data_IF_509935741765
#
_entry.id   IF_509935741765
#
_cell.length_a   1.000
_cell.length_b   1.000
_cell.length_c   1.000
_cell.angle_alpha   90.00
_cell.angle_beta   90.00
_cell.angle_gamma   90.00
#
_symmetry.space_group_name_H-M   'P 1'
#
loop_
_entity.id
_entity.type
_entity.pdbx_description
1 polymer ?
#
# COMPACT_ATOMS: atom_id res chain seq x y z
N UNK A 1 -31.36 21.95 -64.66
CA UNK A 1 -30.12 21.37 -64.29
C UNK A 1 -29.42 22.29 -62.69
N UNK A 2 -30.07 21.43 -61.32
CA UNK A 2 -29.75 21.72 -60.37
C UNK A 2 -27.70 21.27 -59.67
N UNK A 3 -27.38 21.81 -59.45
CA UNK A 3 -25.78 21.85 -58.81
C UNK A 3 -26.09 21.66 -57.72
N UNK A 4 -26.46 20.46 -56.88
CA UNK A 4 -25.91 20.04 -55.41
C UNK A 4 -24.58 21.01 -55.26
N UNK A 5 -24.00 21.20 -54.50
CA UNK A 5 -23.20 21.71 -53.20
C UNK A 5 -22.96 20.79 -51.92
N UNK A 6 -22.40 19.69 -52.11
CA UNK A 6 -21.53 19.16 -51.14
C UNK A 6 -20.58 20.15 -50.11
N UNK A 7 -20.26 20.25 -48.86
CA UNK A 7 -19.97 21.17 -48.20
C UNK A 7 -19.64 19.86 -47.46
N UNK A 8 -17.73 19.75 -47.69
CA UNK A 8 -17.31 18.38 -46.67
C UNK A 8 -17.23 18.97 -45.66
N UNK A 9 -17.47 18.64 -44.32
CA UNK A 9 -17.14 19.40 -43.00
C UNK A 9 -15.94 18.13 -42.69
N UNK A 10 -14.51 19.21 -43.02
CA UNK A 10 -13.33 17.97 -42.05
C UNK A 10 -14.01 18.40 -40.79
N UNK A 11 -14.46 17.26 -39.44
CA UNK A 11 -14.06 17.63 -38.52
C UNK A 11 -12.90 16.80 -37.87
N UNK A 12 -11.75 17.68 -37.91
CA UNK A 12 -10.25 17.57 -37.16
C UNK A 12 -10.57 16.93 -35.42
N UNK A 13 -11.12 16.27 -35.37
CA UNK A 13 -11.05 15.50 -34.44
C UNK A 13 -9.71 15.15 -33.81
N UNK A 14 -8.81 16.01 -33.26
CA UNK A 14 -7.95 15.64 -32.66
C UNK A 14 -8.13 14.59 -31.63
N UNK A 15 -7.29 13.42 -31.50
CA UNK A 15 -7.81 12.55 -30.18
C UNK A 15 -7.90 13.26 -28.95
N UNK A 16 -8.70 13.09 -28.27
CA UNK A 16 -9.09 13.21 -26.71
C UNK A 16 -7.57 12.59 -25.88
N UNK A 17 -6.97 12.08 -25.95
CA UNK A 17 -5.49 11.25 -25.33
C UNK A 17 -4.86 12.06 -25.81
N UNK A 18 -4.15 13.11 -26.40
CA UNK A 18 -3.41 14.04 -26.96
C UNK A 18 -3.87 15.20 -26.56
N UNK A 19 -4.57 15.85 -26.20
CA UNK A 19 -4.83 17.06 -25.15
C UNK A 19 -5.12 16.44 -23.17
N UNK A 20 -4.90 15.16 -23.05
CA UNK A 20 -4.52 14.85 -21.84
C UNK A 20 -2.72 14.60 -21.71
N UNK A 21 -1.80 13.97 -22.37
CA UNK A 21 -0.52 14.40 -22.50
C UNK A 21 0.23 15.62 -22.40
N UNK A 22 -0.35 16.86 -22.82
CA UNK A 22 -0.13 18.02 -23.23
C UNK A 22 -0.18 18.61 -21.64
N UNK A 23 -1.57 18.70 -21.16
CA UNK A 23 -1.93 18.97 -19.69
C UNK A 23 -0.69 18.23 -18.57
N UNK A 24 -0.31 17.14 -18.75
CA UNK A 24 0.76 16.55 -17.72
C UNK A 24 2.28 17.40 -18.13
N UNK A 25 2.24 17.58 -19.33
CA UNK A 25 3.53 18.33 -19.41
C UNK A 25 3.90 19.77 -19.16
N UNK A 26 2.35 20.60 -18.24
CA UNK A 26 2.68 21.85 -18.09
C UNK A 26 2.33 22.45 -16.56
N UNK A 27 2.04 20.96 -15.63
CA UNK A 27 1.86 21.16 -14.11
C UNK A 27 3.35 21.14 -13.89
N UNK A 28 3.29 22.55 -13.17
CA UNK A 28 4.92 23.14 -13.33
C UNK A 28 5.17 22.09 -11.47
N UNK A 29 5.75 21.19 -11.33
CA UNK A 29 6.66 20.88 -10.25
C UNK A 29 6.58 21.88 -9.02
N UNK A 30 5.88 22.42 -9.07
CA UNK A 30 5.94 23.50 -7.75
C UNK A 30 5.64 22.59 -6.28
N UNK A 31 5.49 21.10 -6.07
CA UNK A 31 5.84 20.69 -5.03
C UNK A 31 7.25 20.24 -5.03
N UNK A 32 8.18 20.94 -5.74
CA UNK A 32 9.64 21.34 -4.93
C UNK A 32 10.27 21.42 -3.71
N UNK A 33 8.81 20.92 -2.68
CA UNK A 33 8.99 20.20 -1.22
C UNK A 33 10.72 19.72 -1.35
N UNK A 34 11.82 20.48 -0.72
CA UNK A 34 13.41 20.06 -0.35
C UNK A 34 13.08 18.32 -0.72
N UNK A 35 13.68 18.03 -1.77
CA UNK A 35 13.99 16.87 -2.23
C UNK A 35 15.64 16.73 -1.40
N UNK A 36 15.41 16.21 -0.16
CA UNK A 36 16.27 15.41 0.69
C UNK A 36 16.25 13.59 0.23
N UNK A 37 17.16 13.55 -0.46
CA UNK A 37 17.50 12.21 -0.86
C UNK A 37 18.16 12.77 -2.20
N UNK A 38 18.98 10.81 -2.78
CA UNK A 38 19.26 11.03 -3.75
C UNK A 38 18.17 10.84 -5.41
N UNK A 39 17.12 11.18 -5.45
CA UNK A 39 16.23 11.01 -6.27
C UNK A 39 16.56 11.89 -7.13
N UNK A 40 16.61 12.10 -8.57
CA UNK A 40 16.88 12.98 -10.05
C UNK A 40 15.83 13.15 -10.39
N UNK A 41 15.68 14.20 -11.10
CA UNK A 41 14.34 14.60 -11.73
C UNK A 41 14.21 12.99 -13.29
N UNK A 42 15.40 12.54 -13.54
CA UNK A 42 15.13 11.81 -14.70
C UNK A 42 14.14 10.63 -13.59
N UNK A 43 14.79 10.24 -12.43
CA UNK A 43 14.38 8.88 -11.50
C UNK A 43 12.20 9.51 -11.73
N UNK A 44 12.38 10.39 -10.91
CA UNK A 44 10.87 11.00 -11.01
C UNK A 44 10.05 10.80 -12.23
N UNK A 45 10.81 11.64 -13.32
CA UNK A 45 10.31 11.16 -14.93
C UNK A 45 9.76 9.36 -15.32
N UNK A 46 10.87 8.83 -14.76
CA UNK A 46 10.64 7.59 -14.60
C UNK A 46 9.41 6.85 -14.15
N UNK A 47 9.42 6.99 -13.08
CA UNK A 47 8.19 7.31 -12.09
C UNK A 47 6.71 7.35 -12.90
N UNK A 48 6.91 8.88 -13.03
CA UNK A 48 5.61 9.46 -14.03
C UNK A 48 5.23 8.52 -15.13
N UNK A 49 6.50 7.94 -16.03
CA UNK A 49 5.82 6.92 -17.13
C UNK A 49 5.03 5.80 -16.85
N UNK A 50 5.39 5.36 -15.55
CA UNK A 50 4.65 3.88 -14.92
C UNK A 50 2.90 4.52 -15.55
N UNK A 51 2.33 3.42 -16.50
CA UNK A 51 1.36 3.86 -16.95
C UNK A 51 0.14 2.81 -15.48
N UNK A 52 0.40 1.25 -15.35
CA UNK A 52 -0.37 0.58 -15.07
C UNK A 52 0.58 0.10 -13.58
N UNK A 53 0.01 0.22 -12.49
CA UNK A 53 -0.01 -0.71 -11.49
C UNK A 53 -0.86 -1.96 -10.72
N UNK A 54 0.14 -3.00 -10.00
CA UNK A 54 -0.88 -3.66 -9.04
C UNK A 54 -0.84 -3.23 -7.82
N UNK A 55 -2.14 -2.92 -6.81
CA UNK A 55 -2.14 -2.75 -5.81
C UNK A 55 -2.95 -3.84 -4.86
N UNK A 56 -1.57 -4.62 -3.82
CA UNK A 56 -2.37 -6.06 -3.22
C UNK A 56 -2.72 -5.35 -1.65
N UNK A 57 -3.68 -5.71 -1.01
CA UNK A 57 -3.88 -5.40 0.16
C UNK A 57 -4.47 -6.97 0.72
N UNK A 58 -3.51 -7.34 1.36
CA UNK A 58 -3.39 -8.93 2.16
C UNK A 58 -2.55 -8.81 3.60
N UNK A 59 -3.46 -9.42 4.37
CA UNK A 59 -2.91 -9.63 5.82
C UNK A 59 -3.55 -10.91 6.54
N UNK A 60 -3.86 -10.45 7.55
CA UNK A 60 -5.11 -11.49 8.58
C UNK A 60 -6.26 -11.20 8.74
N UNK A 61 -6.85 -10.27 8.00
CA UNK A 61 -7.84 -9.77 7.17
C UNK A 61 -8.70 -10.95 6.37
N UNK A 62 -7.48 -11.09 5.61
CA UNK A 62 -8.22 -12.54 4.81
C UNK A 62 -8.98 -13.56 4.99
N UNK A 63 -8.31 -14.29 6.49
CA UNK A 63 -8.74 -15.43 7.05
C UNK A 63 -10.23 -14.86 7.21
N UNK A 64 -10.86 -13.90 7.96
CA UNK A 64 -12.50 -13.98 7.72
C UNK A 64 -12.67 -13.17 7.01
N UNK A 65 -12.37 -12.69 5.95
CA UNK A 65 -12.79 -12.38 4.51
C UNK A 65 -14.15 -11.62 3.92
N UNK A 66 -14.20 -10.76 5.25
CA UNK A 66 -15.60 -9.63 5.54
C UNK A 66 -16.46 -10.26 6.42
N UNK A 67 -16.61 -11.68 6.87
CA UNK A 67 -17.41 -12.22 7.88
C UNK A 67 -17.20 -12.82 9.05
N UNK A 68 -18.31 -12.71 9.92
CA UNK A 68 -17.65 -12.88 11.35
C UNK A 68 -19.46 -13.54 12.40
N UNK A 69 -19.14 -15.02 12.44
CA UNK A 69 -19.98 -15.22 13.16
C UNK A 69 -21.73 -15.61 11.96
N UNK A 70 -21.14 -15.53 10.91
CA UNK A 70 -22.17 -15.43 9.96
C UNK A 70 -22.79 -14.32 9.53
N UNK A 71 -22.15 -13.35 10.13
CA UNK A 71 -22.90 -11.84 9.61
C UNK A 71 -21.88 -11.33 8.40
N UNK A 72 -22.18 -10.54 7.58
CA UNK A 72 -21.18 -9.54 6.73
C UNK A 72 -20.50 -8.16 7.01
N UNK A 73 -19.67 -8.27 7.07
CA UNK A 73 -19.46 -6.78 7.72
C UNK A 73 -19.49 -5.89 6.10
N UNK A 74 -20.28 -4.59 6.75
CA UNK A 74 -20.76 -4.02 5.49
C UNK A 74 -19.66 -3.19 5.08
N UNK A 75 -18.32 -2.86 5.25
CA UNK A 75 -16.90 -2.15 4.91
C UNK A 75 -16.04 -2.99 4.06
N UNK A 76 -14.97 -2.74 3.87
CA UNK A 76 -13.88 -3.53 3.10
C UNK A 76 -13.06 -4.34 4.17
N UNK A 77 -12.68 -5.93 4.08
CA UNK A 77 -12.31 -6.80 4.37
C UNK A 77 -11.18 -6.60 5.44
N UNK A 78 -10.54 -5.55 5.32
CA UNK A 78 -9.32 -4.90 5.99
C UNK A 78 -9.56 -4.42 6.72
N UNK A 79 -10.97 -3.78 6.87
CA UNK A 79 -11.23 -2.73 7.96
C UNK A 79 -12.09 -3.94 9.17
N UNK A 80 -12.14 -4.93 9.02
CA UNK A 80 -13.33 -5.66 9.77
C UNK A 80 -12.91 -5.64 11.67
N UNK A 81 -11.13 -5.21 11.72
CA UNK A 81 -11.17 -5.06 12.91
C UNK A 81 -11.95 -4.12 13.74
N UNK A 82 -11.93 -2.87 12.48
CA UNK A 82 -13.12 -2.11 13.53
C UNK A 82 -14.56 -1.85 13.98
N UNK A 83 -14.70 -3.12 13.48
CA UNK A 83 -16.50 -3.50 13.50
C UNK A 83 -16.67 -3.84 14.44
N UNK A 84 -17.80 -2.71 15.15
CA UNK A 84 -18.34 -3.50 16.49
C UNK A 84 -18.24 -4.57 16.94
N UNK A 85 -19.17 -5.50 16.09
CA UNK A 85 -19.09 -7.24 16.07
C UNK A 85 -18.15 -7.65 16.24
N UNK A 86 -16.94 -7.02 15.85
CA UNK A 86 -15.55 -8.15 15.39
C UNK A 86 -14.71 -7.96 17.04
N UNK A 87 -15.10 -8.79 17.81
CA UNK A 87 -14.54 -9.09 19.36
C UNK A 87 -12.68 -8.56 18.98
N UNK A 88 -12.16 -8.05 19.78
CA UNK A 88 -10.73 -7.67 19.07
C UNK A 88 -9.69 -8.44 19.37
N UNK A 89 -9.76 -9.44 20.33
CA UNK A 89 -8.78 -10.02 21.40
C UNK A 89 -9.23 -11.39 20.06
N UNK A 90 -10.27 -11.81 19.46
CA UNK A 90 -10.56 -12.57 18.17
C UNK A 90 -9.68 -12.67 17.84
N UNK A 91 -10.22 -11.21 16.84
CA UNK A 91 -9.35 -10.53 15.40
C UNK A 91 -7.78 -10.97 15.91
N UNK A 92 -7.19 -10.14 17.01
CA UNK A 92 -6.11 -10.86 17.12
C UNK A 92 -5.44 -11.55 17.61
N UNK A 93 -5.95 -12.61 17.47
CA UNK A 93 -5.67 -13.93 17.75
C UNK A 93 -5.31 -14.56 16.10
N UNK A 94 -6.12 -14.30 15.00
CA UNK A 94 -6.10 -14.83 13.71
C UNK A 94 -4.54 -15.02 13.54
N UNK A 95 -3.75 -14.09 13.49
CA UNK A 95 -2.61 -14.34 13.11
C UNK A 95 -1.67 -15.77 13.81
N UNK A 96 -2.27 -16.51 14.38
CA UNK A 96 -1.93 -17.77 14.93
C UNK A 96 -2.45 -18.92 14.09
N UNK A 97 -3.43 -18.61 12.73
CA UNK A 97 -4.16 -19.32 12.23
C UNK A 97 -3.40 -18.99 10.18
N UNK A 98 -2.94 -18.10 9.86
CA UNK A 98 -2.19 -17.42 9.04
C UNK A 98 -1.11 -18.11 8.46
N UNK A 99 -1.75 -19.04 7.57
CA UNK A 99 -0.83 -19.95 6.77
C UNK A 99 -0.81 -20.64 5.58
N UNK A 100 -1.02 -19.23 4.67
CA UNK A 100 -0.79 -19.46 3.37
C UNK A 100 0.00 -19.95 2.26
N UNK A 101 -0.02 -21.49 3.02
CA UNK A 101 0.74 -22.66 1.65
C UNK A 101 1.11 -22.75 0.35
N UNK A 102 -0.27 -21.91 -0.14
CA UNK A 102 -0.51 -22.12 -1.85
C UNK A 102 -0.37 -20.86 -2.27
N UNK A 103 0.28 -19.75 -1.20
CA UNK A 103 0.74 -18.99 -1.93
C UNK A 103 2.06 -18.60 -2.49
N UNK A 104 2.16 -17.91 -4.15
CA UNK A 104 3.38 -18.22 -4.72
C UNK A 104 3.44 -16.92 -5.15
N UNK A 105 4.69 -15.98 -4.71
CA UNK A 105 5.15 -14.69 -5.27
C UNK A 105 5.45 -14.73 -6.52
N UNK A 106 5.84 -15.82 -7.14
CA UNK A 106 6.65 -15.51 -8.28
C UNK A 106 5.45 -16.04 -9.25
N UNK A 107 4.67 -16.75 -9.49
CA UNK A 107 3.33 -16.49 -10.08
C UNK A 107 2.67 -15.34 -10.25
N UNK A 108 2.25 -14.75 -8.91
CA UNK A 108 2.36 -13.65 -9.08
C UNK A 108 2.44 -12.07 -9.75
N UNK A 109 3.80 -12.25 -9.56
CA UNK A 109 5.04 -11.18 -10.09
C UNK A 109 4.39 -11.61 -12.09
N UNK A 110 4.45 -12.47 -12.20
CA UNK A 110 4.68 -12.98 -13.77
C UNK A 110 3.69 -12.59 -13.91
N UNK A 111 2.42 -12.78 -13.30
CA UNK A 111 0.98 -12.67 -14.35
C UNK A 111 0.85 -10.62 -14.23
N UNK A 112 1.31 -10.18 -13.31
CA UNK A 112 1.13 -8.65 -13.09
C UNK A 112 2.03 -7.76 -14.41
N UNK A 113 3.29 -8.90 -14.55
CA UNK A 113 4.22 -8.72 -15.64
C UNK A 113 3.46 -9.10 -17.50
N UNK A 114 2.52 -9.57 -16.95
CA UNK A 114 1.30 -10.41 -18.61
C UNK A 114 0.78 -9.14 -18.46
N UNK A 115 0.02 -8.49 -17.44
CA UNK A 115 -0.65 -7.65 -17.18
C UNK A 115 -0.45 -5.87 -17.91
N UNK A 116 0.76 -6.33 -17.94
CA UNK A 116 1.50 -4.90 -18.47
C UNK A 116 1.73 -4.26 -17.31
N UNK A 117 1.42 -4.24 -16.13
CA UNK A 117 2.05 -3.92 -14.69
C UNK A 117 3.72 -3.37 -15.02
N UNK A 118 4.43 -2.19 -14.30
CA UNK A 118 5.88 -1.47 -14.25
C UNK A 118 5.75 -1.17 -12.71
N UNK A 119 4.46 -1.14 -12.39
CA UNK A 119 4.86 -1.02 -10.74
C UNK A 119 3.92 -1.90 -9.67
N UNK A 120 4.10 -2.16 -8.57
CA UNK A 120 3.31 -2.52 -7.40
C UNK A 120 3.26 -1.88 -6.60
N UNK A 121 2.32 -2.06 -5.82
CA UNK A 121 2.13 -1.69 -3.83
C UNK A 121 2.06 -2.83 -2.67
N UNK A 122 2.60 -3.17 -2.92
CA UNK A 122 1.74 -4.06 -1.37
C UNK A 122 1.88 -3.95 -0.21
N UNK A 123 0.92 -3.67 0.71
CA UNK A 123 0.57 -3.86 1.71
C UNK A 123 1.67 -4.78 3.01
N UNK A 124 2.24 -3.84 3.75
CA UNK A 124 3.47 -4.50 4.35
C UNK A 124 3.07 -4.63 5.87
N UNK A 125 1.49 -3.74 6.33
CA UNK A 125 1.10 -3.54 7.51
C UNK A 125 0.01 -2.59 7.34
N UNK A 126 -1.28 -2.94 6.93
CA UNK A 126 -2.49 -2.24 7.59
C UNK A 126 -2.65 -1.66 8.88
N UNK A 127 -4.28 -1.55 8.92
CA UNK A 127 -4.48 -0.34 10.22
C UNK A 127 -4.11 -1.78 11.13
N UNK A 128 -4.94 -2.77 11.13
CA UNK A 128 -4.71 -3.42 12.17
C UNK A 128 -2.90 -3.68 12.82
N UNK A 129 -2.50 -3.37 12.47
CA UNK A 129 -1.35 -3.99 13.01
C UNK A 129 -0.41 -4.85 12.29
N UNK A 130 -0.42 -5.78 11.99
CA UNK A 130 -0.17 -6.94 11.83
C UNK A 130 1.01 -7.01 10.45
N UNK A 131 2.59 -7.23 11.06
CA UNK A 131 3.54 -7.48 9.76
C UNK A 131 3.59 -8.43 9.58
N UNK A 132 4.01 -8.55 7.13
CA UNK A 132 4.06 -9.40 6.54
C UNK A 132 5.14 -9.58 6.67
N UNK A 133 6.26 -9.00 7.76
CA UNK A 133 7.45 -9.23 7.41
C UNK A 133 8.20 -9.51 8.74
N UNK A 134 9.23 -10.11 9.25
CA UNK A 134 9.57 -10.38 10.35
C UNK A 134 10.13 -9.02 11.39
N UNK A 135 8.91 -8.51 11.63
CA UNK A 135 9.41 -7.18 12.52
C UNK A 135 10.34 -7.22 13.71
N UNK A 136 11.57 -6.69 14.31
CA UNK A 136 11.44 -6.90 15.26
C UNK A 136 11.04 -6.02 16.76
N UNK A 137 10.31 -5.04 16.33
CA UNK A 137 9.44 -4.15 16.88
C UNK A 137 8.34 -4.75 17.88
N UNK A 138 7.72 -5.64 17.66
CA UNK A 138 6.25 -6.27 17.60
C UNK A 138 6.57 -7.66 17.84
N UNK A 139 5.82 -8.79 18.02
CA UNK A 139 5.60 -9.74 18.32
C UNK A 139 4.49 -10.49 17.42
N UNK A 140 3.60 -9.04 17.01
CA UNK A 140 2.02 -9.24 16.18
C UNK A 140 2.98 -9.31 14.17
N UNK A 141 3.84 -10.35 14.30
CA UNK A 141 4.66 -10.43 12.96
C UNK A 141 4.25 -12.11 12.25
N UNK A 142 4.62 -11.87 10.82
CA UNK A 142 4.68 -13.14 10.20
C UNK A 142 5.26 -14.18 11.07
N UNK A 143 6.46 -13.58 11.21
CA UNK A 143 7.42 -14.98 12.44
C UNK A 143 6.74 -15.90 13.11
N UNK A 144 5.35 -15.47 13.84
CA UNK A 144 4.69 -15.69 14.66
C UNK A 144 3.43 -16.64 14.28
N UNK A 145 3.41 -16.67 13.24
CA UNK A 145 2.74 -17.39 12.35
C UNK A 145 2.65 -19.13 12.03
N UNK A 146 2.34 -20.02 11.78
CA UNK A 146 2.31 -21.08 11.10
C UNK A 146 3.23 -21.14 10.10
N UNK A 147 2.99 -20.12 9.47
CA UNK A 147 3.93 -20.05 8.28
C UNK A 147 5.32 -19.42 8.00
N UNK A 148 5.74 -18.57 8.93
CA UNK A 148 6.98 -18.09 9.64
C UNK A 148 7.75 -17.72 7.91
N UNK A 149 7.39 -17.49 7.14
CA UNK A 149 8.17 -16.68 5.57
C UNK A 149 7.72 -15.60 5.27
N UNK A 150 9.04 -14.53 5.58
CA UNK A 150 8.79 -13.57 5.43
C UNK A 150 8.34 -13.58 3.91
N UNK A 151 6.90 -12.51 3.75
CA UNK A 151 5.85 -12.38 2.50
C UNK A 151 6.52 -11.33 2.30
N UNK A 152 6.68 -10.24 2.89
CA UNK A 152 7.61 -9.11 1.95
C UNK A 152 8.66 -9.42 1.13
N UNK A 153 9.56 -9.69 1.63
CA UNK A 153 11.00 -10.47 0.82
C UNK A 153 10.36 -11.30 -0.27
N UNK A 154 9.34 -12.55 -0.14
CA UNK A 154 9.52 -13.39 -1.56
C UNK A 154 8.27 -12.43 -2.37
N UNK A 155 7.71 -11.18 -2.05
CA UNK A 155 7.32 -10.53 -2.58
C UNK A 155 8.04 -9.54 -3.35
N UNK A 156 8.99 -8.74 -2.94
CA UNK A 156 10.09 -7.83 -3.64
C UNK A 156 11.03 -8.85 -4.50
N UNK A 157 11.54 -10.03 -4.15
CA UNK A 157 12.33 -10.28 -5.11
C UNK A 157 11.82 -11.26 -6.46
N UNK A 158 10.78 -11.52 -5.79
CA UNK A 158 9.50 -12.05 -7.25
C UNK A 158 8.97 -10.97 -7.95
N UNK A 159 8.68 -9.68 -7.94
CA UNK A 159 8.83 -8.74 -8.64
C UNK A 159 9.65 -7.84 -9.36
N UNK A 160 10.63 -7.60 -8.27
CA UNK A 160 12.07 -7.27 -9.08
C UNK A 160 12.50 -8.00 -10.01
N UNK A 161 12.33 -9.42 -10.04
CA UNK A 161 12.92 -10.26 -10.81
C UNK A 161 12.03 -10.39 -11.94
N UNK A 162 10.91 -9.41 -12.39
CA UNK A 162 10.31 -9.56 -13.45
C UNK A 162 10.15 -8.02 -13.67
N UNK A 163 10.96 -6.94 -13.55
CA UNK A 163 11.34 -5.71 -13.36
C UNK A 163 10.09 -4.78 -13.20
N UNK A 164 9.31 -5.07 -12.36
CA UNK A 164 8.65 -4.54 -11.53
C UNK A 164 8.97 -3.55 -10.64
N UNK A 165 8.87 -2.37 -10.42
CA UNK A 165 9.22 -1.59 -9.27
C UNK A 165 8.26 -1.93 -8.33
N UNK A 166 9.18 -2.19 -7.08
CA UNK A 166 8.33 -2.56 -6.27
C UNK A 166 7.64 -1.21 -5.26
N UNK A 167 7.07 -1.03 -4.27
CA UNK A 167 6.71 0.02 -3.70
C UNK A 167 5.65 -0.86 -2.19
N UNK A 168 6.33 -0.45 -1.06
CA UNK A 168 5.97 -0.92 -0.07
C UNK A 168 4.79 0.20 0.72
N UNK A 169 3.31 -0.59 1.01
CA UNK A 169 2.33 0.49 1.55
C UNK A 169 2.80 -0.23 3.05
N UNK A 170 2.60 0.96 3.93
CA UNK A 170 2.52 0.92 5.30
C UNK A 170 1.47 2.19 5.86
N UNK A 171 0.51 1.16 6.65
CA UNK A 171 -0.31 2.38 7.96
C UNK A 171 0.20 2.85 8.74
N UNK A 172 0.19 4.12 8.90
CA UNK A 172 0.85 4.67 9.93
C UNK A 172 -0.71 5.19 11.40
N UNK A 173 -1.63 4.83 10.82
CA UNK A 173 -2.67 3.85 11.89
C UNK A 173 -2.16 2.75 12.31
N UNK A 174 -2.38 2.13 13.89
CA UNK A 174 -2.14 0.90 14.44
C UNK A 174 -2.94 0.27 15.47
N UNK A 175 -3.85 0.00 14.93
CA UNK A 175 -5.01 -0.18 16.48
C UNK A 175 -4.67 -1.21 17.07
N UNK A 176 -3.65 -2.06 17.31
CA UNK A 176 -3.23 -3.20 17.61
C UNK A 176 -2.29 -2.23 18.73
N UNK A 177 -1.32 -1.39 18.73
CA UNK A 177 -0.35 -0.65 19.69
C UNK A 177 -0.92 0.34 20.40
N UNK A 178 -0.76 0.09 21.65
CA UNK A 178 -1.45 0.39 22.93
C UNK A 178 -0.81 2.07 23.19
N UNK A 179 -0.03 2.89 22.13
CA UNK A 179 0.40 4.14 22.04
C UNK A 179 -0.54 4.31 21.25
N UNK A 180 -0.59 4.37 19.86
CA UNK A 180 -1.50 4.82 18.79
C UNK A 180 -3.03 5.68 19.51
N UNK A 181 -2.89 6.57 18.99
CA UNK A 181 -4.43 7.23 19.26
C UNK A 181 -4.90 7.80 18.00
N UNK A 182 -6.45 7.95 17.62
CA UNK A 182 -6.50 8.42 17.10
C UNK A 182 -7.17 10.31 16.86
N UNK A 183 -6.89 10.79 18.29
CA UNK A 183 -6.70 12.21 18.63
C UNK A 183 -5.75 12.67 19.16
N UNK A 184 -5.32 13.94 19.23
CA UNK A 184 -4.60 14.87 20.12
C UNK A 184 -4.23 13.74 21.92
N UNK A 185 -3.09 14.01 22.04
CA UNK A 185 -2.73 13.17 23.30
C UNK A 185 -3.89 14.27 24.76
N UNK A 186 -4.33 14.11 25.27
CA UNK A 186 -4.82 14.82 26.38
C UNK A 186 -4.33 14.81 27.86
N UNK A 187 -3.61 13.78 28.33
CA UNK A 187 -2.85 13.65 29.23
C UNK A 187 -0.94 13.85 29.07
N UNK A 188 -0.82 13.71 29.81
CA UNK A 188 1.45 14.03 29.64
C UNK A 188 0.83 11.99 29.55
N UNK A 189 0.29 11.41 30.29
CA UNK A 189 0.67 9.91 29.79
C UNK A 189 0.23 9.61 28.52
N UNK A 190 -0.47 10.13 27.95
CA UNK A 190 -1.27 9.89 26.66
C UNK A 190 -0.07 10.10 25.21
N UNK A 191 0.92 11.65 25.87
CA UNK A 191 2.45 12.23 24.94
C UNK A 191 3.10 11.26 25.18
N UNK A 192 3.95 10.25 26.56
CA UNK A 192 4.85 9.47 26.53
C UNK A 192 4.26 8.29 25.72
N UNK A 193 3.05 7.89 25.36
CA UNK A 193 2.67 6.84 24.87
C UNK A 193 2.69 6.82 23.75
N UNK A 194 2.36 7.87 23.35
CA UNK A 194 2.34 8.42 21.80
C UNK A 194 3.73 8.69 21.00
N UNK A 195 4.46 9.31 22.06
CA UNK A 195 6.00 9.22 21.91
C UNK A 195 6.72 7.73 21.56
N UNK A 196 6.12 6.86 22.31
CA UNK A 196 6.87 5.51 21.87
C UNK A 196 6.57 4.72 20.29
N UNK A 197 4.89 5.56 20.43
CA UNK A 197 4.23 4.76 19.32
C UNK A 197 4.85 5.54 18.28
N UNK A 198 5.52 6.71 17.78
CA UNK A 198 6.02 6.94 16.76
C UNK A 198 7.21 6.52 17.02
N UNK A 199 7.98 6.57 17.58
CA UNK A 199 9.26 5.52 18.11
C UNK A 199 9.48 4.33 17.14
N UNK A 200 8.43 3.47 17.39
CA UNK A 200 7.95 2.03 16.84
C UNK A 200 7.92 2.22 15.14
N UNK A 201 6.85 3.20 15.09
CA UNK A 201 6.47 3.62 13.49
C UNK A 201 8.17 3.91 12.74
N UNK A 202 8.29 4.75 13.38
CA UNK A 202 9.89 4.99 12.80
C UNK A 202 10.50 3.46 12.77
N UNK A 203 10.72 2.91 13.71
CA UNK A 203 12.05 2.00 14.06
C UNK A 203 11.52 0.43 12.96
N UNK A 204 10.11 0.80 12.53
CA UNK A 204 9.87 -0.15 11.69
C UNK A 204 9.96 0.62 10.16
N UNK A 205 9.77 1.71 10.07
CA UNK A 205 10.33 2.32 8.76
C UNK A 205 11.53 1.48 7.99
N UNK A 206 12.94 2.06 9.32
CA UNK A 206 13.75 2.06 9.34
C UNK A 206 14.21 -0.10 8.88
N UNK A 207 13.53 -0.63 9.44
CA UNK A 207 13.32 -1.62 9.11
C UNK A 207 13.25 -2.34 7.47
N UNK A 208 11.99 -1.65 7.04
CA UNK A 208 11.33 -1.49 5.47
C UNK A 208 12.57 -1.26 4.66
N UNK A 209 12.81 -0.19 5.15
CA UNK A 209 14.11 0.63 3.93
C UNK A 209 15.47 0.06 4.11
N UNK A 210 15.80 -0.91 5.20
CA UNK A 210 17.52 -1.18 5.57
C UNK A 210 16.86 -2.73 4.70
N UNK A 211 15.79 -3.64 5.13
CA UNK A 211 16.26 -4.93 5.38
C UNK A 211 15.55 -5.48 3.49
N UNK A 212 14.82 -4.40 2.80
CA UNK A 212 14.47 -4.15 1.48
C UNK A 212 15.23 -3.37 0.60
N UNK A 213 16.18 -3.22 0.22
CA UNK A 213 17.09 -2.43 -0.38
C UNK A 213 16.49 -1.77 -1.65
N UNK A 214 15.75 -2.85 -2.48
CA UNK A 214 15.34 -3.17 -3.59
C UNK A 214 13.93 -2.64 -4.10
N UNK A 215 13.38 -1.73 -2.79
CA UNK A 215 12.14 -1.23 -3.23
C UNK A 215 12.62 0.31 -3.72
N UNK A 216 11.53 0.77 -4.32
CA UNK A 216 11.39 2.00 -4.94
C UNK A 216 10.71 3.16 -4.35
N UNK A 217 9.86 3.30 -3.35
CA UNK A 217 9.20 3.88 -2.47
C UNK A 217 8.05 3.18 -1.36
N UNK A 218 7.79 3.91 -0.49
CA UNK A 218 6.76 3.47 0.67
C UNK A 218 5.41 4.49 -0.04
N UNK A 219 4.15 3.67 0.60
CA UNK A 219 3.42 4.26 0.52
C UNK A 219 2.87 4.72 1.44
N UNK A 220 2.17 5.84 2.12
CA UNK A 220 1.41 6.00 3.50
C UNK A 220 0.16 6.03 4.02
N UNK A 221 -0.67 5.39 3.90
CA UNK A 221 -2.38 5.38 4.51
C UNK A 221 -2.43 5.75 6.03
N UNK A 222 -3.53 6.34 6.24
CA UNK A 222 -4.19 6.45 7.82
C UNK A 222 -3.82 8.35 7.98
N UNK A 223 -3.20 9.46 7.13
CA UNK A 223 -3.42 10.55 7.66
C UNK A 223 -4.59 11.35 7.43
N UNK A 224 -5.69 10.61 7.79
CA UNK A 224 -6.98 11.47 8.49
C UNK A 224 -6.96 11.48 10.04
N UNK A 225 -6.28 10.76 10.87
CA UNK A 225 -6.33 11.01 12.32
C UNK A 225 -5.48 12.49 12.64
N UNK A 226 -6.14 12.75 13.40
CA UNK A 226 -5.28 14.54 14.10
C UNK A 226 -4.66 14.24 15.46
N UNK A 227 -4.21 12.99 15.24
CA UNK A 227 -2.90 12.72 16.43
C UNK A 227 -1.97 13.41 16.07
#
# INVERSE_FOLDING_TARGET
>A
MKKCFYILFLFLSMPLWAQAQTRRASIPLQHGAHRIGNRTDADMERWRQHGLGQFIHWGVYAIPGGFWEGKCYPGAAEWIRSWKEMPKDAYDSLYKQFNPTSFDAKAWAKQARQMGANYMIFTTKHHDGFCLWPSKYTDYTIAHTPYKKDVVKQIVDAYTAEGIDVHLYFSIIDWNHKGYRPAPPETRQDSIAYETFKEFTRNQLIELLTDYPAIKGLWFDGSWDKA
#
